data_IF_380484604604
#
_entry.id   IF_380484604604
#
_cell.length_a   1.000
_cell.length_b   1.000
_cell.length_c   1.000
_cell.angle_alpha   90.00
_cell.angle_beta   90.00
_cell.angle_gamma   90.00
#
_symmetry.space_group_name_H-M   'P 1'
#
loop_
_entity.id
_entity.type
_entity.pdbx_description
1 polymer ?
#
# COMPACT_ATOMS: atom_id res chain seq x y z
N UNK A 1 26.08 -26.77 17.94
CA UNK A 1 26.62 -25.81 17.53
C UNK A 1 26.68 -24.88 16.18
N UNK A 2 25.41 -24.23 17.10
CA UNK A 2 24.15 -23.09 15.83
C UNK A 2 25.35 -22.45 15.18
N UNK A 3 25.41 -22.15 13.87
CA UNK A 3 26.08 -20.73 13.06
C UNK A 3 25.38 -20.33 13.22
N UNK A 4 26.13 -18.95 14.30
CA UNK A 4 25.71 -17.74 13.84
C UNK A 4 26.03 -16.78 12.76
N UNK A 5 24.93 -16.83 12.07
CA UNK A 5 24.46 -16.11 10.67
C UNK A 5 24.81 -15.13 10.54
N UNK A 6 25.55 -13.99 10.64
CA UNK A 6 26.13 -12.86 10.97
C UNK A 6 24.92 -12.01 9.77
N UNK A 7 23.96 -11.43 10.28
CA UNK A 7 23.07 -10.40 9.64
C UNK A 7 24.04 -9.30 9.20
N UNK A 8 24.87 -9.02 8.23
CA UNK A 8 25.06 -7.94 7.99
C UNK A 8 24.70 -6.35 8.32
N UNK A 9 24.77 -6.06 9.31
CA UNK A 9 24.03 -4.51 9.58
C UNK A 9 24.09 -3.70 8.53
N UNK A 10 23.45 -3.54 7.68
CA UNK A 10 23.10 -2.46 6.63
C UNK A 10 22.85 -1.36 7.43
N UNK A 11 23.60 -0.65 7.64
CA UNK A 11 23.33 0.59 8.53
C UNK A 11 22.01 1.40 7.08
N UNK A 12 20.81 1.49 7.83
CA UNK A 12 19.89 2.30 7.03
C UNK A 12 20.42 3.90 7.16
N UNK A 13 20.21 4.66 6.55
CA UNK A 13 20.44 5.91 6.95
C UNK A 13 19.50 6.20 7.74
N UNK A 14 19.48 6.67 9.57
CA UNK A 14 18.28 7.22 9.73
C UNK A 14 17.35 8.32 9.48
N UNK A 15 16.50 7.61 9.02
CA UNK A 15 15.17 8.06 8.18
C UNK A 15 14.26 9.03 9.58
N UNK A 16 15.38 10.42 9.10
CA UNK A 16 14.52 11.64 10.03
C UNK A 16 13.40 12.10 9.35
N UNK A 17 12.23 12.66 10.28
CA UNK A 17 11.33 13.77 9.04
C UNK A 17 12.15 14.27 8.05
N UNK A 18 13.63 14.88 8.32
CA UNK A 18 14.14 15.96 7.31
C UNK A 18 14.46 15.09 5.89
N UNK A 19 14.08 13.68 5.92
CA UNK A 19 14.61 13.50 4.76
C UNK A 19 13.05 13.32 3.74
N UNK A 20 12.86 14.50 3.01
CA UNK A 20 12.34 14.98 2.25
C UNK A 20 13.06 15.04 1.00
N UNK A 21 13.31 13.53 0.58
CA UNK A 21 14.39 12.92 -0.79
C UNK A 21 13.81 13.97 -2.01
N UNK A 22 14.46 14.93 -2.35
CA UNK A 22 14.15 15.48 -3.99
C UNK A 22 15.07 15.20 -4.01
N UNK A 23 14.81 14.25 -5.42
CA UNK A 23 16.04 13.39 -5.49
C UNK A 23 16.43 13.63 -7.35
N UNK A 24 17.93 13.46 -7.59
CA UNK A 24 17.91 13.11 -8.76
C UNK A 24 18.09 11.51 -9.55
N UNK A 25 17.15 11.10 -10.51
CA UNK A 25 16.74 9.95 -11.16
C UNK A 25 17.86 9.13 -10.53
N UNK A 26 18.66 8.84 -10.80
CA UNK A 26 19.43 7.74 -10.05
C UNK A 26 18.98 7.36 -8.16
N UNK A 27 18.80 7.77 -7.63
CA UNK A 27 19.26 7.82 -6.08
C UNK A 27 17.27 7.37 -5.89
N UNK A 28 16.58 7.55 -6.26
CA UNK A 28 15.45 7.14 -6.22
C UNK A 28 15.31 5.60 -6.30
N UNK A 29 15.39 5.21 -7.55
CA UNK A 29 15.78 3.25 -7.84
C UNK A 29 16.02 2.94 -6.48
N UNK A 30 17.74 3.44 -5.98
CA UNK A 30 18.19 2.73 -5.33
C UNK A 30 17.51 2.29 -3.64
N UNK A 31 16.76 3.51 -3.55
CA UNK A 31 16.24 3.77 -2.00
C UNK A 31 14.96 2.57 -2.43
N UNK A 32 14.02 2.62 -3.42
CA UNK A 32 12.75 2.06 -3.83
C UNK A 32 13.17 0.59 -3.87
N UNK A 33 14.36 0.36 -3.87
CA UNK A 33 14.83 -1.21 -4.00
C UNK A 33 15.26 -1.51 -2.63
N UNK A 34 15.58 -0.80 -1.93
CA UNK A 34 15.92 -0.54 -0.30
C UNK A 34 14.64 -0.93 0.23
N UNK A 35 13.54 0.06 0.28
CA UNK A 35 12.10 -0.24 0.71
C UNK A 35 11.60 -0.87 0.50
N UNK A 36 11.90 -1.87 -1.01
CA UNK A 36 10.95 -2.90 -1.73
C UNK A 36 11.11 -4.21 -0.83
N UNK A 37 12.63 -4.42 -0.42
CA UNK A 37 13.28 -5.37 0.06
C UNK A 37 12.82 -5.59 1.39
N UNK A 38 12.00 -4.69 2.63
CA UNK A 38 11.81 -4.48 3.63
C UNK A 38 10.09 -4.91 3.82
N UNK A 39 9.62 -5.58 4.93
CA UNK A 39 8.26 -6.03 4.67
C UNK A 39 7.96 -5.13 6.13
N UNK A 40 8.02 -3.54 5.41
CA UNK A 40 7.17 -2.50 6.16
C UNK A 40 6.09 -2.03 5.00
N UNK A 41 5.17 -1.06 6.35
CA UNK A 41 4.49 0.00 5.00
C UNK A 41 5.41 1.24 4.51
N UNK A 42 4.54 1.77 3.95
CA UNK A 42 4.87 2.84 2.72
C UNK A 42 3.74 3.42 2.10
N UNK A 43 4.53 4.72 2.76
CA UNK A 43 3.88 6.16 2.44
C UNK A 43 3.94 6.47 0.96
N UNK A 44 3.42 6.65 -0.66
CA UNK A 44 3.50 6.91 -1.43
C UNK A 44 3.11 8.44 -1.36
N UNK A 45 3.93 10.07 -1.54
CA UNK A 45 3.35 11.31 -1.87
C UNK A 45 3.84 12.13 -2.90
N UNK A 46 2.78 12.69 -3.34
CA UNK A 46 3.01 13.25 -4.78
C UNK A 46 1.95 14.52 -5.27
N UNK A 47 2.22 15.16 -6.25
CA UNK A 47 0.98 15.62 -6.88
C UNK A 47 0.50 14.85 -7.08
N UNK A 48 -1.08 14.57 -7.81
CA UNK A 48 -2.17 14.25 -8.33
C UNK A 48 -1.64 14.08 -9.63
N UNK A 49 -2.04 12.36 -10.03
CA UNK A 49 -2.38 11.76 -11.55
C UNK A 49 -0.14 11.50 -11.92
N UNK A 50 0.39 11.76 -10.52
CA UNK A 50 2.11 11.09 -10.96
C UNK A 50 2.16 9.77 -10.63
N UNK A 51 2.36 8.88 -11.47
CA UNK A 51 2.48 7.37 -11.83
C UNK A 51 2.71 6.65 -9.91
N UNK A 52 2.13 7.12 -8.99
CA UNK A 52 2.14 6.36 -7.72
C UNK A 52 1.69 5.01 -7.53
N UNK A 53 0.81 4.48 -8.47
CA UNK A 53 0.38 3.53 -8.82
C UNK A 53 1.74 2.52 -9.30
N UNK A 54 2.39 2.68 -10.37
CA UNK A 54 3.45 2.98 -10.87
C UNK A 54 4.62 1.71 -9.97
N UNK A 55 4.92 3.42 -8.94
CA UNK A 55 5.57 2.94 -7.62
C UNK A 55 4.98 2.05 -6.81
N UNK A 56 3.83 1.94 -6.44
CA UNK A 56 3.51 0.28 -5.54
C UNK A 56 3.78 -0.66 -5.89
N UNK A 57 3.47 -0.71 -7.82
CA UNK A 57 3.55 -2.15 -8.47
C UNK A 57 5.29 -2.45 -8.02
N UNK A 58 6.01 -1.48 -8.18
CA UNK A 58 7.53 -1.57 -8.43
C UNK A 58 7.98 -2.07 -7.15
N UNK A 59 7.64 -1.49 -5.93
CA UNK A 59 7.50 -1.89 -4.60
C UNK A 59 7.25 -3.33 -4.61
N UNK A 60 5.96 -3.31 -5.02
CA UNK A 60 5.21 -4.76 -4.66
C UNK A 60 6.27 -6.12 -5.70
N UNK A 61 6.81 -5.53 -6.92
CA UNK A 61 7.46 -6.40 -7.66
C UNK A 61 8.91 -7.00 -7.16
N UNK A 62 9.69 -6.03 -5.99
CA UNK A 62 10.70 -5.91 -5.59
C UNK A 62 11.30 -6.55 -4.25
N UNK A 63 9.94 -6.94 -4.06
CA UNK A 63 9.35 -7.06 -2.43
C UNK A 63 9.31 -9.09 -2.10
N UNK A 64 9.76 -9.20 -0.99
CA UNK A 64 9.40 -11.18 -0.59
C UNK A 64 8.39 -11.32 -0.88
N UNK A 65 7.37 -10.61 -1.71
CA UNK A 65 5.87 -10.96 -1.72
C UNK A 65 5.53 -10.87 -3.11
N UNK A 66 6.93 -10.59 -4.00
CA UNK A 66 6.33 -10.22 -5.13
C UNK A 66 5.32 -11.83 -6.43
N UNK A 67 5.05 -12.83 -5.52
CA UNK A 67 4.70 -13.21 -6.40
C UNK A 67 3.35 -13.96 -5.74
N UNK A 68 3.11 -12.74 -4.88
CA UNK A 68 1.82 -13.13 -3.87
C UNK A 68 0.29 -11.78 -4.44
N UNK A 69 -0.43 -12.20 -3.83
CA UNK A 69 -1.65 -10.67 -4.61
C UNK A 69 -0.62 -9.17 -4.26
N UNK A 70 -1.33 -8.65 -5.71
CA UNK A 70 -1.43 -7.02 -5.53
C UNK A 70 -3.00 -6.59 -5.91
N UNK A 71 -3.22 -6.54 -4.43
CA UNK A 71 -5.06 -6.03 -4.32
C UNK A 71 -4.63 -4.43 -3.69
N UNK A 72 -5.68 -3.68 -5.22
CA UNK A 72 -5.95 -2.12 -4.63
C UNK A 72 -7.30 -1.68 -4.53
N UNK A 73 -7.29 -0.46 -3.80
CA UNK A 73 -8.61 0.06 -3.64
C UNK A 73 -8.21 1.94 -4.15
N UNK A 74 -8.71 2.36 -4.97
CA UNK A 74 -9.09 3.99 -4.54
C UNK A 74 -9.73 4.62 -3.98
N UNK A 75 -9.67 5.14 -2.84
CA UNK A 75 -10.49 5.52 -1.57
C UNK A 75 -11.49 6.55 -2.40
N UNK A 76 -11.12 7.42 -3.46
CA UNK A 76 -11.63 8.44 -3.90
C UNK A 76 -12.86 8.35 -5.05
N UNK A 77 -12.66 6.97 -5.65
CA UNK A 77 -13.25 6.86 -6.68
C UNK A 77 -14.84 5.38 -6.01
N UNK A 78 -14.06 4.91 -4.95
CA UNK A 78 -14.98 4.11 -4.05
C UNK A 78 -16.07 4.87 -3.20
N UNK A 79 -17.64 4.29 -3.42
CA UNK A 79 -18.64 5.04 -2.37
C UNK A 79 -18.34 5.01 -1.18
N UNK A 80 -18.57 5.65 -0.35
CA UNK A 80 -18.04 6.18 0.95
C UNK A 80 -18.77 5.45 1.75
N UNK A 81 -20.00 5.15 1.67
CA UNK A 81 -20.73 3.49 2.35
C UNK A 81 -20.22 2.31 1.34
N UNK A 82 -19.45 1.97 1.13
CA UNK A 82 -19.00 0.64 0.45
C UNK A 82 -17.33 0.38 0.99
N UNK A 83 -16.66 1.55 0.92
CA UNK A 83 -15.64 1.41 1.81
C UNK A 83 -15.32 0.68 2.51
N UNK A 84 -16.37 0.59 3.89
CA UNK A 84 -15.84 -0.64 4.93
C UNK A 84 -16.15 -1.81 4.07
N UNK A 85 -17.32 -2.53 3.53
CA UNK A 85 -17.42 -3.62 3.33
C UNK A 85 -16.63 -3.91 1.91
N UNK A 86 -16.40 -3.01 1.37
CA UNK A 86 -15.07 -3.47 0.52
C UNK A 86 -13.93 -3.98 1.24
N UNK A 87 -13.33 -2.91 2.28
CA UNK A 87 -12.48 -3.35 2.91
C UNK A 87 -11.89 -4.85 3.87
N UNK A 88 -13.04 -4.83 4.31
CA UNK A 88 -13.00 -5.54 5.55
C UNK A 88 -13.90 -6.68 5.75
N UNK A 89 -15.18 -7.23 4.23
CA UNK A 89 -15.64 -7.55 3.92
C UNK A 89 -17.37 -7.49 5.47
N UNK A 90 -17.60 -8.39 4.69
CA UNK A 90 -19.19 -8.49 5.90
C UNK A 90 -19.88 -10.05 6.24
N UNK A 91 -20.01 -9.97 7.73
CA UNK A 91 -21.00 -11.20 7.88
C UNK A 91 -22.18 -11.17 7.26
N UNK A 92 -22.97 -12.29 6.87
CA UNK A 92 -24.07 -12.62 6.75
C UNK A 92 -25.24 -11.83 7.78
N UNK A 93 -25.83 -11.24 7.33
CA UNK A 93 -27.15 -10.10 7.79
C UNK A 93 -26.24 -9.07 8.42
N UNK A 94 -25.02 -8.75 7.81
CA UNK A 94 -24.63 -7.31 8.31
C UNK A 94 -25.50 -5.95 8.19
N UNK A 95 -25.86 -5.88 7.17
CA UNK A 95 -27.47 -5.01 6.61
C UNK A 95 -28.74 -5.61 5.72
N UNK A 96 -29.32 -5.09 5.55
CA UNK A 96 -30.58 -5.48 5.09
C UNK A 96 -30.76 -6.31 3.95
N UNK A 97 -29.54 -6.36 2.78
CA UNK A 97 -29.31 -6.94 1.38
C UNK A 97 -28.28 -7.69 2.05
N UNK A 98 -27.38 -8.16 2.59
CA UNK A 98 -26.72 -9.10 3.48
C UNK A 98 -26.95 -10.39 3.47
N UNK A 99 -27.59 -11.11 2.36
CA UNK A 99 -27.96 -12.61 2.85
C UNK A 99 -26.71 -13.66 2.88
N UNK A 100 -25.50 -13.31 2.60
CA UNK A 100 -24.27 -14.58 2.67
C UNK A 100 -23.62 -13.64 2.50
N UNK A 101 -22.56 -13.92 3.32
CA UNK A 101 -20.96 -13.15 3.50
C UNK A 101 -20.36 -13.03 2.57
N UNK A 102 -19.87 -11.87 2.65
CA UNK A 102 -18.51 -11.26 1.65
C UNK A 102 -17.28 -10.88 2.20
N UNK A 103 -16.13 -11.86 1.30
CA UNK A 103 -14.35 -11.53 1.51
C UNK A 103 -14.77 -9.99 1.28
N UNK A 104 -13.79 -9.53 2.20
CA UNK A 104 -12.79 -8.02 1.66
C UNK A 104 -11.97 -8.30 1.55
N UNK A 105 -11.77 -7.35 0.81
CA UNK A 105 -10.35 -6.83 0.04
C UNK A 105 -8.90 -7.03 0.81
N UNK A 106 -9.16 -6.72 2.19
CA UNK A 106 -7.77 -7.35 2.66
C UNK A 106 -7.77 -9.31 2.65
N UNK A 107 -8.90 -9.78 3.06
CA UNK A 107 -8.33 -10.96 3.01
C UNK A 107 -8.03 -11.17 1.91
N UNK A 108 -8.66 -10.58 0.27
CA UNK A 108 -7.92 -11.48 -0.98
C UNK A 108 -6.54 -10.89 -1.27
N UNK A 109 -5.66 -9.81 -0.17
CA UNK A 109 -4.40 -9.87 -0.25
C UNK A 109 -3.76 -10.17 0.85
N UNK A 110 -4.28 -11.46 1.34
CA UNK A 110 -3.54 -12.75 2.84
C UNK A 110 -2.53 -12.63 2.13
N UNK A 111 -1.16 -12.81 3.07
CA UNK A 111 -0.29 -12.93 2.43
C UNK A 111 1.16 -12.19 0.94
N UNK A 112 0.12 -10.60 0.65
CA UNK A 112 0.68 -9.90 -0.17
C UNK A 112 0.55 -8.81 -0.01
N UNK A 113 0.05 -7.95 -0.78
CA UNK A 113 0.34 -6.17 -0.68
C UNK A 113 -1.51 -5.78 -1.02
N UNK A 114 -2.08 -4.90 -0.16
CA UNK A 114 -2.68 -3.91 -0.12
C UNK A 114 -2.69 -2.51 -0.51
N UNK A 115 -2.59 -1.94 -1.66
CA UNK A 115 -2.94 -0.89 -2.47
C UNK A 115 -3.81 0.30 -2.24
N UNK A 116 -3.61 1.45 -0.93
CA UNK A 116 -4.49 2.29 -0.94
C UNK A 116 -4.55 3.66 -1.26
N UNK A 117 -5.21 3.85 -2.44
CA UNK A 117 -5.15 5.30 -3.71
C UNK A 117 -5.58 6.42 -2.60
N UNK A 118 -5.12 7.11 -2.59
CA UNK A 118 -6.21 8.61 -1.92
C UNK A 118 -6.08 8.26 -0.61
N UNK A 119 -5.10 7.50 -0.01
CA UNK A 119 -5.90 7.00 1.49
C UNK A 119 -6.55 8.27 2.32
N UNK A 120 -6.00 9.54 2.05
CA UNK A 120 -6.92 10.90 2.87
C UNK A 120 -8.25 10.81 2.44
N UNK A 121 -8.91 10.54 1.49
CA UNK A 121 -10.41 10.10 1.38
C UNK A 121 -10.46 9.72 2.07
N UNK A 122 -10.44 8.37 2.54
CA UNK A 122 -11.14 6.90 3.40
C UNK A 122 -11.87 8.27 4.88
N UNK A 123 -13.25 7.90 5.05
CA UNK A 123 -13.90 8.29 5.99
C UNK A 123 -13.33 8.35 7.56
N UNK A 124 -13.68 9.26 8.53
CA UNK A 124 -12.82 9.27 9.84
C UNK A 124 -13.00 8.13 10.29
N UNK A 125 -14.38 6.85 10.42
CA UNK A 125 -14.34 5.82 10.92
C UNK A 125 -13.55 5.16 10.04
N UNK A 126 -13.15 4.78 8.99
CA UNK A 126 -12.57 4.22 8.17
C UNK A 126 -11.14 4.06 8.92
N UNK A 127 -10.54 5.74 8.91
CA UNK A 127 -9.14 5.86 9.29
C UNK A 127 -8.57 4.83 10.73
N UNK A 128 -9.97 5.00 11.48
CA UNK A 128 -9.51 4.53 12.64
C UNK A 128 -9.49 3.09 12.70
N UNK A 129 -10.22 2.33 11.53
CA UNK A 129 -10.43 0.99 11.32
C UNK A 129 -8.62 0.24 10.98
N UNK A 130 -8.58 1.33 10.21
CA UNK A 130 -6.79 0.97 9.00
C UNK A 130 -6.01 1.06 10.15
N UNK A 131 -6.30 2.31 10.80
CA UNK A 131 -4.75 2.56 12.23
C UNK A 131 -5.16 1.22 12.86
N UNK A 132 -6.14 0.37 13.73
CA UNK A 132 -5.69 -0.33 14.19
C UNK A 132 -5.92 -1.52 13.44
N UNK A 133 -5.90 -1.88 12.23
CA UNK A 133 -4.95 -3.06 11.12
C UNK A 133 -3.80 -2.83 11.23
N UNK A 134 -3.01 -1.58 11.10
CA UNK A 134 -1.74 -1.15 10.85
C UNK A 134 -1.10 -1.44 12.16
N UNK A 135 -1.72 -1.24 13.62
CA UNK A 135 -0.78 -1.90 14.77
C UNK A 135 -1.20 -3.04 15.05
N UNK A 136 -2.67 -3.66 14.69
CA UNK A 136 -2.65 -5.39 16.29
C UNK A 136 -2.77 -6.49 14.69
N UNK A 137 -2.58 -5.77 13.25
CA UNK A 137 -2.42 -6.92 12.39
C UNK A 137 -3.74 -7.62 12.37
N UNK A 138 -4.86 -6.96 12.54
CA UNK A 138 -6.40 -8.04 13.12
C UNK A 138 -7.20 -7.47 12.44
N UNK A 139 -8.39 -7.19 12.29
CA UNK A 139 -9.63 -6.81 11.48
C UNK A 139 -11.21 -7.40 11.90
N UNK A 140 -12.08 -6.86 11.50
CA UNK A 140 -13.38 -7.71 11.87
C UNK A 140 -14.18 -7.64 10.94
N UNK A 141 -14.83 -7.93 10.18
CA UNK A 141 -15.90 -7.84 8.87
C UNK A 141 -16.66 -7.04 10.08
N UNK A 142 -17.78 -6.31 8.67
CA UNK A 142 -18.64 -5.76 9.40
C UNK A 142 -19.99 -6.78 9.69
N UNK A 143 -20.62 -6.62 10.87
CA UNK A 143 -21.54 -7.27 11.27
C UNK A 143 -21.17 -8.85 11.92
N UNK A 144 -19.67 -9.20 11.85
CA UNK A 144 -19.06 -10.25 12.08
C UNK A 144 -18.94 -10.02 13.63
N UNK A 145 -18.66 -11.32 14.36
CA UNK A 145 -18.21 -11.57 15.99
C UNK A 145 -16.81 -11.44 15.80
N UNK A 146 -16.24 -12.27 15.12
CA UNK A 146 -14.99 -12.81 15.01
C UNK A 146 -14.11 -11.85 14.54
N UNK A 147 -12.72 -11.91 15.26
CA UNK A 147 -11.23 -11.33 14.93
C UNK A 147 -10.52 -12.51 13.63
N UNK A 148 -10.20 -11.31 12.80
CA UNK A 148 -9.22 -12.17 11.47
C UNK A 148 -7.97 -11.59 11.96
N UNK A 149 -7.13 -12.04 11.39
CA UNK A 149 -5.39 -11.58 11.63
C UNK A 149 -5.58 -10.76 10.16
N UNK A 150 -4.40 -10.37 9.37
CA UNK A 150 -4.26 -9.94 8.10
C UNK A 150 -2.76 -10.13 8.50
N UNK A 151 -2.42 -10.99 7.66
CA UNK A 151 -1.20 -10.82 6.88
C UNK A 151 -0.78 -9.86 5.43
N UNK A 152 -0.89 -8.62 5.89
CA UNK A 152 -0.81 -7.68 4.27
C UNK A 152 0.26 -6.86 4.87
N UNK A 153 0.71 -6.55 3.63
CA UNK A 153 1.58 -5.78 3.48
C UNK A 153 1.09 -4.10 3.15
N UNK A 154 0.80 -3.06 3.74
CA UNK A 154 0.40 -1.60 3.02
C UNK A 154 1.03 -0.78 2.52
N UNK A 155 0.94 -0.83 0.96
CA UNK A 155 1.56 0.37 0.85
C UNK A 155 0.01 1.60 0.41
N UNK A 156 0.03 2.53 0.60
CA UNK A 156 -0.83 3.84 0.61
C UNK A 156 0.02 4.81 -0.16
N UNK A 157 -0.98 5.93 -0.92
CA UNK A 157 -0.84 6.83 -1.35
C UNK A 157 -1.65 8.02 -1.30
N UNK A 158 -1.41 9.30 -1.52
CA UNK A 158 -2.06 10.34 -0.72
C UNK A 158 -1.54 11.74 -2.07
N UNK A 159 -1.94 12.67 -2.26
CA UNK A 159 -1.59 13.81 -2.52
C UNK A 159 -0.56 14.72 -1.50
N UNK A 160 0.71 15.33 -1.96
CA UNK A 160 1.38 15.72 -1.07
C UNK A 160 0.43 16.97 -0.29
N UNK A 161 -0.14 18.04 -1.04
CA UNK A 161 -1.13 19.08 -0.72
C UNK A 161 -2.20 18.54 0.07
N UNK A 162 -2.56 17.71 0.08
CA UNK A 162 -3.30 16.72 0.87
C UNK A 162 -2.75 16.33 2.30
N UNK A 163 -1.82 15.79 1.88
CA UNK A 163 -0.92 14.88 3.26
C UNK A 163 -0.55 16.34 4.68
N UNK A 164 -0.25 17.61 3.66
CA UNK A 164 0.02 18.69 4.48
C UNK A 164 -1.45 19.53 5.25
N UNK A 165 -2.31 19.28 4.09
CA UNK A 165 -3.67 20.16 4.75
C UNK A 165 -4.46 19.24 5.82
N UNK A 166 -4.68 18.01 5.85
CA UNK A 166 -5.38 16.96 6.65
C UNK A 166 -3.96 16.61 7.93
N UNK A 167 -2.44 16.78 7.92
CA UNK A 167 -1.81 16.27 9.09
C UNK A 167 -2.23 17.07 10.02
N UNK A 168 -3.04 18.25 10.39
CA UNK A 168 -3.75 19.23 11.23
C UNK A 168 -4.97 18.14 12.36
N UNK A 169 -5.39 17.01 11.14
CA UNK A 169 -6.22 16.69 11.90
C UNK A 169 -5.78 15.24 12.74
N UNK A 170 -6.21 15.15 13.97
CA UNK A 170 -5.46 14.26 14.84
C UNK A 170 -5.53 12.73 14.33
N UNK A 171 -6.64 12.19 13.86
CA UNK A 171 -6.77 10.66 13.66
C UNK A 171 -5.20 10.22 12.14
N UNK A 172 -5.79 11.68 11.37
CA UNK A 172 -4.65 11.50 10.34
C UNK A 172 -3.50 11.49 9.96
N UNK A 173 -3.20 12.40 11.33
CA UNK A 173 -1.65 12.45 11.73
C UNK A 173 -1.06 10.72 12.14
N UNK A 174 -1.74 10.70 13.60
CA UNK A 174 -1.77 9.16 13.55
C UNK A 174 -1.74 7.88 12.52
N UNK A 175 -2.09 8.23 11.60
CA UNK A 175 -2.19 7.32 10.22
C UNK A 175 -1.00 7.38 9.78
N UNK A 176 -0.72 8.90 9.22
CA UNK A 176 0.53 9.25 8.26
C UNK A 176 1.88 9.16 9.50
N UNK A 177 1.94 9.20 10.60
CA UNK A 177 2.41 8.51 11.71
C UNK A 177 3.21 7.26 11.27
N UNK A 178 2.11 6.23 11.39
CA UNK A 178 2.74 5.11 11.10
C UNK A 178 2.79 4.40 9.88
N UNK A 179 2.30 5.21 8.74
CA UNK A 179 2.85 5.07 7.24
C UNK A 179 3.91 5.56 6.87
N UNK A 180 4.47 6.79 7.45
CA UNK A 180 5.97 7.99 7.29
C UNK A 180 6.93 7.54 7.28
N UNK A 181 6.82 6.47 8.83
CA UNK A 181 8.19 5.63 8.35
C UNK A 181 9.24 5.07 7.36
N UNK A 182 8.82 5.17 5.97
CA UNK A 182 8.81 4.70 5.05
C UNK A 182 8.22 5.55 3.96
N UNK A 183 8.50 6.76 3.92
CA UNK A 183 7.60 8.05 2.72
C UNK A 183 8.98 8.02 1.53
N UNK A 184 8.08 7.97 0.28
CA UNK A 184 8.45 8.20 -1.00
C UNK A 184 8.03 9.59 -1.09
N UNK A 185 8.65 10.60 -1.58
CA UNK A 185 8.08 11.91 -2.15
C UNK A 185 8.77 11.91 -3.15
N UNK A 186 7.76 12.52 -4.12
CA UNK A 186 8.07 12.95 -5.33
C UNK A 186 8.57 14.19 -5.89
N UNK A 187 9.59 14.74 -6.23
CA UNK A 187 9.65 16.05 -6.58
C UNK A 187 8.41 16.97 -7.83
N UNK A 188 8.38 17.92 -7.50
CA UNK A 188 7.71 18.74 -8.94
C UNK A 188 8.49 19.19 -9.90
N UNK A 189 8.59 18.80 -10.88
CA UNK A 189 9.87 19.35 -12.37
C UNK A 189 9.22 20.98 -12.33
N UNK A 190 10.35 21.76 -12.11
CA UNK A 190 9.89 23.11 -11.76
C UNK A 190 9.64 23.97 -13.04
N UNK A 191 9.07 22.52 -14.42
CA UNK A 191 8.89 23.07 -15.47
C UNK A 191 7.20 22.56 -15.59
N UNK A 192 6.66 22.30 -14.66
CA UNK A 192 5.45 21.38 -14.77
C UNK A 192 4.69 20.19 -15.90
N UNK A 193 6.18 19.29 -15.97
CA UNK A 193 6.04 18.74 -16.83
C UNK A 193 6.11 17.09 -15.42
N UNK A 194 4.94 17.05 -15.14
CA UNK A 194 4.93 16.15 -14.48
C UNK A 194 5.60 14.50 -14.36
N UNK A 195 6.28 14.10 -13.99
CA UNK A 195 7.51 13.29 -14.22
C UNK A 195 6.50 11.52 -15.04
N UNK A 196 5.96 11.63 -15.38
CA UNK A 196 5.23 10.51 -15.59
C UNK A 196 6.14 9.34 -16.68
N UNK A 197 7.58 10.14 -17.11
CA UNK A 197 8.86 9.83 -17.79
C UNK A 197 9.50 9.10 -17.08
N UNK A 198 9.62 8.68 -15.47
CA UNK A 198 10.21 7.91 -14.83
C UNK A 198 9.84 6.40 -14.60
N UNK A 199 8.33 6.32 -15.01
CA UNK A 199 7.77 5.11 -14.31
C UNK A 199 7.26 4.52 -15.88
N UNK A 200 7.27 5.00 -17.29
CA UNK A 200 6.48 4.67 -18.68
C UNK A 200 7.82 4.25 -19.24
N UNK A 201 9.28 4.05 -19.19
CA UNK A 201 10.01 3.38 -19.49
C UNK A 201 10.59 1.72 -18.37
N UNK A 202 9.78 1.97 -17.62
CA UNK A 202 9.88 0.69 -16.85
C UNK A 202 9.11 -0.63 -17.58
N UNK A 203 7.81 0.07 -18.18
CA UNK A 203 7.05 -0.80 -18.80
C UNK A 203 7.29 -1.39 -19.95
N UNK A 204 8.39 -2.38 -20.31
CA UNK A 204 8.30 -3.46 -21.11
C UNK A 204 8.77 -4.98 -20.53
N UNK A 205 8.51 -5.22 -18.90
CA UNK A 205 8.76 -6.40 -18.93
C UNK A 205 8.18 -7.63 -20.53
N UNK A 206 9.15 -8.11 -21.05
CA UNK A 206 9.14 -8.92 -22.34
C UNK A 206 8.00 -10.52 -21.38
N UNK A 207 6.67 -10.05 -21.66
CA UNK A 207 5.55 -11.45 -21.65
C UNK A 207 6.41 -12.20 -22.54
N UNK A 208 7.96 -13.25 -22.29
CA UNK A 208 7.98 -14.77 -22.61
C UNK A 208 7.70 -15.25 -21.02
N UNK A 209 6.00 -15.64 -21.37
CA UNK A 209 5.76 -16.74 -20.69
C UNK A 209 5.60 -18.07 -20.40
N UNK A 210 6.79 -19.02 -20.34
CA UNK A 210 6.61 -20.18 -19.77
C UNK A 210 5.67 -21.00 -19.00
N UNK A 211 4.99 -21.81 -19.15
CA UNK A 211 4.61 -22.61 -18.07
C UNK A 211 3.28 -21.98 -17.72
N UNK A 212 2.00 -22.23 -18.44
CA UNK A 212 0.87 -22.71 -18.28
C UNK A 212 0.94 -24.22 -18.96
N UNK A 213 1.25 -25.31 -17.86
CA UNK A 213 0.68 -27.10 -18.56
C UNK A 213 -0.57 -27.09 -18.24
N UNK A 214 -0.63 -27.66 -19.64
CA UNK A 214 -2.36 -28.08 -20.05
C UNK A 214 -2.47 -29.35 -19.07
N UNK A 215 -4.10 -29.05 -19.26
CA UNK A 215 -4.90 -30.27 -18.50
C UNK A 215 -6.28 -30.21 -18.38
N UNK A 216 -7.30 -29.55 -19.06
CA UNK A 216 -8.75 -29.68 -19.07
C UNK A 216 -8.91 -31.49 -20.06
N UNK A 217 -9.07 -31.98 -19.20
CA UNK A 217 -10.19 -33.55 -19.79
C UNK A 217 -11.02 -32.80 -20.36
N UNK A 218 -11.18 -33.81 -21.55
CA UNK A 218 -12.71 -34.92 -21.93
C UNK A 218 -12.14 -35.73 -23.00
#
# INVERSE_FOLDING_TARGET
>A
MTQMLLARSIALPKFSPSNVVSVKNNDVLDILDRVAALDVEVLITGPSSVGKELCAHYLHQRSQRADCAFVQLNCAKTPKDLIETALFGHGGGAFTSARVQGAGLIAEAEGGVMFLDEVAQLPLGMQVKLLRLLQEKEYRPLGGTRIQRANVRIIAATSAETARGLGEKPFFRELLSRLRLNMVEFPVLADGREEILFFSNLSQPTHEDPLCPAQCSE
#
